data_IF_505983537030
#
_entry.id   IF_505983537030
#
_cell.length_a   1.000
_cell.length_b   1.000
_cell.length_c   1.000
_cell.angle_alpha   90.00
_cell.angle_beta   90.00
_cell.angle_gamma   90.00
#
_symmetry.space_group_name_H-M   'P 1'
#
loop_
_entity.id
_entity.type
_entity.pdbx_description
1 polymer ?
#
# COMPACT_ATOMS: atom_id res chain seq x y z
N UNK A 1 13.69 -3.10 -22.20
CA UNK A 1 12.39 -2.91 -21.66
C UNK A 1 12.09 -2.43 -20.41
N UNK A 2 11.77 -0.92 -20.25
CA UNK A 2 11.70 -0.42 -19.10
C UNK A 2 10.37 -0.22 -18.34
N UNK A 3 9.65 -1.00 -17.78
CA UNK A 3 8.36 -0.81 -17.52
C UNK A 3 8.06 0.59 -17.06
N UNK A 4 7.39 1.15 -17.18
CA UNK A 4 7.41 2.97 -16.98
C UNK A 4 6.77 2.56 -14.97
N UNK A 5 5.36 2.20 -15.20
CA UNK A 5 4.36 1.39 -14.03
C UNK A 5 5.61 1.69 -12.68
N UNK A 6 6.81 0.36 -13.39
CA UNK A 6 7.93 -0.01 -12.25
C UNK A 6 8.86 1.18 -11.98
N UNK A 7 8.93 2.60 -12.65
CA UNK A 7 10.42 3.24 -12.73
C UNK A 7 9.05 4.83 -12.09
N UNK A 8 7.94 4.68 -12.19
CA UNK A 8 6.83 5.49 -11.28
C UNK A 8 7.05 4.68 -9.74
N UNK A 9 6.85 3.27 -9.29
CA UNK A 9 6.42 3.33 -8.18
C UNK A 9 7.39 3.47 -7.13
N UNK A 10 8.94 3.07 -7.99
CA UNK A 10 10.42 3.29 -7.74
C UNK A 10 10.26 4.69 -6.99
N UNK A 11 10.31 5.78 -8.08
CA UNK A 11 9.95 7.33 -8.05
C UNK A 11 9.03 7.42 -6.34
N UNK A 12 7.75 7.22 -6.41
CA UNK A 12 7.07 7.65 -5.27
C UNK A 12 7.88 6.77 -3.98
N UNK A 13 7.99 5.65 -4.22
CA UNK A 13 8.95 4.59 -2.77
C UNK A 13 9.61 5.36 -1.84
N UNK A 14 10.80 6.30 -3.08
CA UNK A 14 12.04 6.48 -2.94
C UNK A 14 11.69 8.18 -2.28
N UNK A 15 10.19 8.79 -2.51
CA UNK A 15 10.11 9.72 -2.44
C UNK A 15 9.20 9.74 -0.51
N UNK A 16 8.53 8.86 -0.60
CA UNK A 16 7.99 8.38 0.65
C UNK A 16 9.44 7.90 2.06
N UNK A 17 10.15 7.34 1.30
CA UNK A 17 11.27 7.15 1.98
C UNK A 17 12.30 8.32 2.54
N UNK A 18 12.45 9.18 1.64
CA UNK A 18 13.16 10.64 1.88
C UNK A 18 11.93 11.26 2.88
N UNK A 19 10.69 11.83 2.49
CA UNK A 19 9.60 12.47 3.14
C UNK A 19 10.10 11.90 4.98
N UNK A 20 9.61 10.67 5.08
CA UNK A 20 9.64 10.24 6.77
C UNK A 20 11.11 10.07 7.18
N UNK A 21 12.25 10.00 6.30
CA UNK A 21 13.52 9.44 7.09
C UNK A 21 13.86 8.22 7.15
N UNK A 22 12.97 7.22 6.34
CA UNK A 22 12.84 5.80 6.65
C UNK A 22 12.35 5.35 7.85
N UNK A 23 11.81 6.00 9.00
CA UNK A 23 10.77 6.07 9.97
C UNK A 23 9.47 5.49 9.49
N UNK A 24 9.36 3.94 9.81
CA UNK A 24 8.55 3.49 9.56
C UNK A 24 7.26 3.86 10.69
N UNK A 25 7.52 4.33 11.69
CA UNK A 25 6.72 4.64 13.01
C UNK A 25 5.63 6.28 12.33
N UNK A 26 6.68 6.75 12.18
CA UNK A 26 6.37 8.13 11.50
C UNK A 26 5.61 7.99 10.24
N UNK A 27 5.33 7.25 9.42
CA UNK A 27 5.06 6.66 8.54
C UNK A 27 3.45 6.26 8.62
N UNK A 28 3.21 5.29 9.85
CA UNK A 28 2.72 4.16 10.32
C UNK A 28 0.98 5.73 11.01
N UNK A 29 1.90 6.45 11.77
CA UNK A 29 0.93 7.65 12.25
C UNK A 29 0.34 8.73 11.01
N UNK A 30 1.23 8.63 9.76
CA UNK A 30 0.57 9.36 9.03
C UNK A 30 -0.65 8.89 8.11
N UNK A 31 -0.34 7.75 7.85
CA UNK A 31 -1.49 6.40 7.41
C UNK A 31 -2.51 6.40 8.03
N UNK A 32 -2.22 6.36 9.23
CA UNK A 32 -3.54 6.86 10.46
C UNK A 32 -3.85 8.43 10.52
N UNK A 33 -3.85 9.28 10.50
CA UNK A 33 -4.48 10.57 10.26
C UNK A 33 -5.14 10.80 8.99
N UNK A 34 -4.60 10.19 7.42
CA UNK A 34 -5.02 10.14 6.13
C UNK A 34 -6.54 9.00 6.23
N UNK A 35 -6.39 8.10 6.96
CA UNK A 35 -7.43 6.91 7.17
C UNK A 35 -8.64 7.87 7.99
N UNK A 36 -8.68 8.77 8.66
CA UNK A 36 -9.36 9.04 9.71
C UNK A 36 -10.02 10.11 9.07
N UNK A 37 -9.26 10.87 8.33
CA UNK A 37 -9.55 12.34 6.84
C UNK A 37 -10.62 11.54 6.19
N UNK A 38 -10.16 10.93 5.62
CA UNK A 38 -10.87 9.82 4.53
C UNK A 38 -11.91 9.04 5.55
N UNK A 39 -12.29 8.47 6.30
CA UNK A 39 -13.21 8.11 7.05
C UNK A 39 -14.42 9.34 7.64
N UNK A 40 -13.72 10.61 7.62
CA UNK A 40 -14.86 11.43 8.50
C UNK A 40 -14.92 12.27 6.69
N UNK A 41 -14.52 12.03 5.63
CA UNK A 41 -15.02 12.10 4.22
C UNK A 41 -15.97 11.27 3.72
N UNK A 42 -16.31 10.53 4.33
CA UNK A 42 -17.43 8.92 4.12
C UNK A 42 -16.82 8.06 3.00
N UNK A 43 -15.65 8.06 2.93
CA UNK A 43 -14.80 7.06 2.32
C UNK A 43 -14.96 5.73 2.82
N UNK A 44 -15.18 4.73 2.59
CA UNK A 44 -15.39 3.64 2.81
C UNK A 44 -14.00 2.73 2.64
N UNK A 45 -13.43 2.79 4.37
CA UNK A 45 -11.99 2.41 4.08
C UNK A 45 -12.09 0.50 4.32
N UNK A 46 -11.31 -0.04 3.54
CA UNK A 46 -11.24 -1.97 3.41
C UNK A 46 -10.42 -1.92 3.85
N UNK A 47 -10.83 -2.83 5.27
CA UNK A 47 -9.39 -3.12 6.18
C UNK A 47 -8.88 -5.00 5.61
N UNK A 48 -7.80 -4.55 5.78
CA UNK A 48 -6.80 -5.00 5.44
C UNK A 48 -7.20 -6.97 6.17
N UNK A 49 -7.19 -7.89 4.88
CA UNK A 49 -7.46 -9.64 6.05
C UNK A 49 -6.34 -9.93 6.93
N UNK A 50 -7.12 -10.02 8.10
CA UNK A 50 -6.09 -10.80 8.87
C UNK A 50 -4.73 -11.94 8.91
N UNK A 51 -5.12 -12.73 7.45
CA UNK A 51 -3.95 -13.46 7.29
C UNK A 51 -4.46 -13.07 6.27
N UNK A 52 -2.87 -12.69 4.78
CA UNK A 52 -2.87 -12.47 3.56
C UNK A 52 -2.83 -14.25 3.20
N UNK A 53 -2.35 -15.14 3.67
CA UNK A 53 -2.15 -16.52 3.37
C UNK A 53 -3.44 -17.31 3.22
N UNK A 54 -4.49 -16.97 4.26
CA UNK A 54 -5.45 -17.72 4.64
C UNK A 54 -6.69 -17.34 3.67
N UNK A 55 -6.36 -16.49 2.45
CA UNK A 55 -7.38 -16.33 1.71
C UNK A 55 -6.70 -16.43 0.29
N UNK A 56 -6.90 -18.04 0.22
CA UNK A 56 -7.01 -18.81 -1.12
C UNK A 56 -8.03 -18.13 -1.89
N UNK A 57 -8.01 -17.47 -3.42
CA UNK A 57 -8.89 -17.13 -3.89
C UNK A 57 -9.66 -15.16 -3.76
N UNK A 58 -9.13 -14.69 -2.83
CA UNK A 58 -9.80 -13.16 -2.44
C UNK A 58 -9.29 -12.19 -4.11
N UNK A 59 -10.51 -11.25 -4.13
CA UNK A 59 -9.73 -10.23 -5.15
C UNK A 59 -8.29 -9.29 -4.57
N UNK A 60 -8.30 -9.54 -3.11
CA UNK A 60 -7.62 -8.83 -2.39
C UNK A 60 -5.97 -9.45 -2.52
N UNK A 61 -5.77 -10.66 -3.48
CA UNK A 61 -4.98 -11.43 -4.14
C UNK A 61 -3.98 -10.97 -4.79
N UNK A 62 -2.92 -10.04 -4.66
CA UNK A 62 -2.17 -9.23 -5.74
C UNK A 62 -2.17 -11.33 -6.71
N UNK A 63 -2.26 -10.89 -7.74
CA UNK A 63 -2.40 -11.61 -9.06
C UNK A 63 -0.75 -12.08 -9.12
N UNK A 64 -0.57 -13.17 -8.65
CA UNK A 64 0.08 -14.12 -9.04
C UNK A 64 0.80 -14.40 -10.29
N UNK A 65 1.56 -13.74 -10.79
CA UNK A 65 1.73 -14.54 -12.17
C UNK A 65 2.39 -15.44 -12.09
N UNK A 66 1.72 -16.46 -12.85
CA UNK A 66 2.83 -18.04 -12.30
C UNK A 66 4.09 -17.80 -13.15
N UNK A 67 5.24 -17.84 -12.01
CA UNK A 67 6.00 -18.18 -13.30
C UNK A 67 6.04 -19.16 -14.05
N UNK A 68 6.02 -19.02 -15.41
CA UNK A 68 6.18 -20.11 -16.40
C UNK A 68 7.99 -20.12 -16.36
#
# INVERSE_FOLDING_TARGET
MNDEIITEIRAIKDAIGEKFNYDLRALFEDIKRGEAELQAAGVQLISPPPNPASLLNSALQRTRFARR
#
